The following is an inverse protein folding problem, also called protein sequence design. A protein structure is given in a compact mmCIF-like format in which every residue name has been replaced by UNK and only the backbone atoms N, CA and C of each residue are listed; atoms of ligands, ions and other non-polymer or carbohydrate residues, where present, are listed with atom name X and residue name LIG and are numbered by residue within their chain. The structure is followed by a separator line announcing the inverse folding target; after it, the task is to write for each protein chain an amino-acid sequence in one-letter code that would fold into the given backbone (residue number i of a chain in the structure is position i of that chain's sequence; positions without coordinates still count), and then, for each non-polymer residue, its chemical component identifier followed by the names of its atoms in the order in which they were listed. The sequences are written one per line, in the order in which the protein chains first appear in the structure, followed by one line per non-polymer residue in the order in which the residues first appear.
data_IF_175548242065
#
_entry.id   IF_175548242065
#
_cell.length_a   1.000
_cell.length_b   1.000
_cell.length_c   1.000
_cell.angle_alpha   90.00
_cell.angle_beta   90.00
_cell.angle_gamma   90.00
#
_symmetry.space_group_name_H-M   'P 1'
#
loop_
_entity.id
_entity.type
_entity.pdbx_description
1 polymer ?
#
# COMPACT_ATOMS: atom_id res chain seq x y z
N UNK A 1 16.79 10.22 10.52
CA UNK A 1 17.68 10.92 9.92
C UNK A 1 17.22 11.52 8.70
N UNK A 2 18.33 12.75 8.83
CA UNK A 2 18.02 13.63 8.07
C UNK A 2 18.99 13.49 6.77
N UNK A 3 19.53 12.48 6.60
CA UNK A 3 20.40 11.64 5.37
C UNK A 3 19.40 11.26 4.29
N UNK A 4 19.66 11.18 2.75
CA UNK A 4 18.85 10.45 1.78
C UNK A 4 19.22 9.15 1.53
N UNK A 5 20.24 8.75 2.96
CA UNK A 5 20.67 7.43 2.72
C UNK A 5 21.47 6.57 2.20
N UNK A 6 21.91 7.17 0.80
CA UNK A 6 22.75 7.42 -0.04
C UNK A 6 23.74 6.10 0.71
N UNK A 7 24.68 6.46 1.36
CA UNK A 7 25.72 5.39 1.85
C UNK A 7 25.23 4.34 3.16
N UNK A 8 23.96 4.02 3.51
CA UNK A 8 23.55 3.40 4.10
C UNK A 8 23.37 1.72 3.68
N UNK A 9 25.19 1.18 3.31
CA UNK A 9 24.78 0.19 2.90
C UNK A 9 25.13 -1.07 4.41
N UNK A 10 24.42 -1.88 4.21
CA UNK A 10 25.52 -3.13 5.32
C UNK A 10 25.18 -4.31 4.98
N UNK A 11 25.81 -5.18 5.12
CA UNK A 11 26.11 -6.07 4.40
C UNK A 11 25.68 -7.21 5.91
N UNK A 12 24.78 -7.06 6.41
CA UNK A 12 23.40 -7.62 7.01
C UNK A 12 22.97 -8.76 6.34
N UNK A 13 22.84 -9.85 6.49
CA UNK A 13 21.89 -10.93 5.68
C UNK A 13 20.39 -11.20 6.60
N UNK A 14 20.76 -10.54 7.73
CA UNK A 14 18.96 -10.36 8.28
C UNK A 14 18.88 -9.52 8.07
N UNK A 15 18.77 -8.25 7.90
CA UNK A 15 18.70 -7.21 7.14
C UNK A 15 18.11 -7.34 5.80
N UNK A 16 18.65 -7.79 5.13
CA UNK A 16 18.13 -8.14 3.65
C UNK A 16 16.75 -9.01 4.13
N UNK A 17 17.41 -10.70 4.69
CA UNK A 17 15.92 -11.50 4.32
C UNK A 17 14.66 -10.83 5.49
N UNK A 18 14.89 -9.87 6.36
CA UNK A 18 13.82 -9.66 7.36
C UNK A 18 13.18 -8.09 6.72
N UNK A 19 13.14 -8.35 5.40
CA UNK A 19 12.46 -7.42 4.43
C UNK A 19 11.87 -7.87 3.19
N UNK A 20 12.36 -8.93 2.48
CA UNK A 20 12.02 -9.51 1.40
C UNK A 20 11.42 -11.30 1.88
N UNK A 21 11.59 -11.64 3.25
CA UNK A 21 11.58 -13.00 3.70
C UNK A 21 12.86 -13.63 2.93
N UNK A 22 12.70 -15.23 2.21
CA UNK A 22 14.22 -15.55 1.63
C UNK A 22 13.78 -14.61 0.26
N UNK A 23 15.19 -13.75 0.02
CA UNK A 23 15.25 -13.51 -1.59
C UNK A 23 16.07 -14.57 -2.30
N UNK A 24 16.44 -15.66 -1.97
CA UNK A 24 16.68 -16.58 -2.97
C UNK A 24 15.21 -17.36 -3.50
N UNK A 25 14.22 -17.28 -2.88
CA UNK A 25 13.14 -17.94 -3.65
C UNK A 25 12.45 -16.74 -4.36
N UNK A 26 12.62 -15.30 -4.58
CA UNK A 26 12.65 -14.48 -5.76
C UNK A 26 13.30 -14.61 -6.95
N UNK A 27 12.54 -14.62 -8.19
CA UNK A 27 13.77 -14.80 -9.40
C UNK A 27 14.57 -13.58 -9.66
N UNK A 28 16.02 -13.60 -9.87
CA UNK A 28 16.64 -12.29 -10.17
C UNK A 28 16.28 -11.13 -10.73
N UNK A 29 15.57 -11.59 -11.98
CA UNK A 29 14.72 -10.07 -12.85
C UNK A 29 13.93 -9.29 -11.93
N UNK A 30 12.93 -10.02 -11.19
CA UNK A 30 11.81 -9.56 -10.19
C UNK A 30 12.73 -8.59 -9.12
N UNK A 31 14.09 -9.32 -8.64
CA UNK A 31 14.66 -8.51 -7.63
C UNK A 31 15.25 -6.80 -8.19
N UNK A 32 16.04 -7.11 -9.49
CA UNK A 32 16.63 -6.11 -10.65
C UNK A 32 15.45 -4.92 -10.51
N UNK A 33 13.97 -5.68 -11.15
CA UNK A 33 12.83 -4.59 -11.47
C UNK A 33 12.89 -3.83 -10.52
N UNK A 34 12.59 -4.32 -9.10
CA UNK A 34 12.09 -4.03 -7.44
C UNK A 34 13.16 -2.88 -7.44
N UNK A 35 14.32 -3.07 -7.78
CA UNK A 35 15.37 -1.97 -7.41
C UNK A 35 15.88 -0.89 -8.33
N UNK A 36 15.62 -1.21 -9.87
CA UNK A 36 15.38 -0.34 -10.52
C UNK A 36 14.17 0.79 -10.14
N UNK A 37 13.01 0.31 -9.92
CA UNK A 37 11.79 0.82 -9.71
C UNK A 37 12.21 1.76 -7.82
N UNK A 38 12.93 1.44 -7.30
CA UNK A 38 13.16 1.96 -6.27
C UNK A 38 14.41 3.06 -6.06
N UNK A 39 15.31 3.06 -7.09
CA UNK A 39 16.39 3.71 -7.52
C UNK A 39 15.28 5.31 -8.42
N UNK A 40 14.75 4.75 -9.09
CA UNK A 40 13.75 5.55 -9.67
C UNK A 40 13.35 6.84 -8.79
N UNK A 41 12.13 5.85 -7.79
CA UNK A 41 11.45 6.66 -7.05
C UNK A 41 12.33 7.67 -5.92
N UNK A 42 13.48 6.96 -5.49
CA UNK A 42 14.22 7.98 -4.75
C UNK A 42 15.10 8.71 -5.45
N UNK A 43 15.92 8.79 -6.54
CA UNK A 43 16.52 9.55 -7.01
C UNK A 43 16.02 10.45 -8.46
N UNK A 44 14.83 10.04 -8.77
CA UNK A 44 14.45 10.75 -9.32
C UNK A 44 13.38 11.30 -9.40
N UNK A 45 12.18 10.46 -8.82
CA UNK A 45 10.57 11.10 -8.61
C UNK A 45 10.68 12.26 -7.30
N UNK A 46 11.39 11.61 -6.06
CA UNK A 46 11.62 12.62 -4.55
C UNK A 46 12.18 13.80 -5.21
N UNK A 47 13.15 14.08 -5.20
CA UNK A 47 13.80 14.81 -6.38
C UNK A 47 13.53 16.00 -7.05
N UNK A 48 12.61 15.25 -8.14
CA UNK A 48 11.80 16.03 -8.92
C UNK A 48 10.71 16.93 -8.30
N UNK A 49 9.44 15.86 -7.26
CA UNK A 49 8.74 16.46 -6.82
C UNK A 49 9.35 17.57 -5.54
N UNK A 50 10.28 17.55 -5.28
CA UNK A 50 10.93 18.49 -4.81
C UNK A 50 11.44 19.89 -5.18
N UNK A 51 11.88 19.66 -5.97
CA UNK A 51 11.99 20.61 -7.20
C UNK A 51 11.07 21.60 -7.27
N UNK A 52 10.43 20.64 -8.00
CA UNK A 52 9.05 21.71 -8.32
C UNK A 52 8.14 22.16 -7.51
N UNK A 53 8.21 21.98 -6.25
CA UNK A 53 7.48 22.57 -4.98
C UNK A 53 6.45 22.00 -5.31
N UNK A 54 5.91 20.65 -5.56
CA UNK A 54 5.16 20.00 -5.63
C UNK A 54 3.92 20.19 -4.51
N UNK A 55 2.84 20.28 -4.55
CA UNK A 55 1.73 20.41 -3.18
C UNK A 55 3.18 21.06 -1.77
N UNK A 56 3.83 22.26 -2.12
CA UNK A 56 4.11 22.78 -1.23
C UNK A 56 5.53 21.98 -0.87
N UNK A 57 5.89 20.83 -0.86
CA UNK A 57 7.08 20.22 -0.56
C UNK A 57 8.05 20.52 0.00
N UNK A 58 8.93 21.59 -0.48
CA UNK A 58 9.58 22.06 0.41
C UNK A 58 9.53 23.33 1.57
N UNK A 59 8.02 22.69 2.06
CA UNK A 59 7.71 23.13 3.74
C UNK A 59 8.47 22.18 4.49
N UNK A 60 8.73 20.90 3.87
CA UNK A 60 8.58 19.52 4.66
C UNK A 60 9.80 19.07 4.62
N UNK A 61 10.46 18.00 5.54
CA UNK A 61 12.02 17.57 5.03
C UNK A 61 11.11 16.32 4.17
N UNK A 62 12.36 16.01 3.04
CA UNK A 62 12.40 14.97 1.96
C UNK A 62 11.50 13.97 2.22
N UNK A 63 12.63 13.45 3.87
CA UNK A 63 12.21 11.86 4.28
C UNK A 63 11.81 11.65 5.55
N UNK A 64 10.69 11.83 5.87
CA UNK A 64 10.09 11.94 7.21
C UNK A 64 8.65 10.89 7.48
N UNK A 65 8.51 10.40 8.47
CA UNK A 65 7.53 9.07 8.61
C UNK A 65 6.24 10.31 9.84
N UNK A 66 7.09 11.47 10.09
CA UNK A 66 5.92 12.20 10.59
C UNK A 66 5.10 12.96 10.10
N UNK A 67 4.37 13.76 10.90
CA UNK A 67 2.95 14.09 10.38
C UNK A 67 2.91 16.15 10.15
N UNK A 68 3.05 16.36 9.82
CA UNK A 68 3.22 18.15 9.48
C UNK A 68 1.94 18.98 9.62
N UNK A 69 2.00 20.30 9.87
CA UNK A 69 1.22 21.32 9.61
C UNK A 69 1.20 22.01 8.54
N UNK A 70 0.72 22.70 8.39
CA UNK A 70 0.37 23.39 6.97
C UNK A 70 1.83 24.64 7.54
N UNK A 71 2.67 24.63 8.31
CA UNK A 71 4.06 25.92 8.21
C UNK A 71 5.28 24.73 8.22
N UNK A 72 4.90 23.53 8.11
CA UNK A 72 5.97 22.41 8.14
C UNK A 72 6.70 22.38 9.55
N UNK A 73 5.49 22.66 10.85
CA UNK A 73 5.84 22.14 11.84
C UNK A 73 5.36 20.83 12.42
N UNK A 74 6.06 19.79 13.31
CA UNK A 74 5.47 18.25 13.56
C UNK A 74 4.02 18.45 13.90
N UNK A 75 2.85 18.16 13.57
CA UNK A 75 1.93 18.35 13.59
C UNK A 75 1.22 17.91 15.20
N UNK A 76 0.83 18.88 15.96
CA UNK A 76 0.90 18.93 17.34
C UNK A 76 -0.44 18.75 17.54
N UNK A 77 -0.79 17.45 17.28
CA UNK A 77 -2.32 16.60 18.01
C UNK A 77 -2.95 17.10 19.04
N UNK A 78 -2.23 17.05 20.22
CA UNK A 78 -3.04 17.85 21.28
C UNK A 78 -3.83 19.15 21.27
N UNK A 79 -3.76 19.93 19.90
CA UNK A 79 -4.57 20.63 19.70
C UNK A 79 -5.75 20.37 19.01
N UNK A 80 -6.30 19.23 18.73
CA UNK A 80 -7.20 19.06 17.78
C UNK A 80 -7.85 17.93 18.45
N UNK A 81 -8.06 16.99 19.95
CA UNK A 81 -7.69 16.07 20.51
C UNK A 81 -8.33 16.35 21.34
N UNK A 82 -9.73 15.63 21.81
CA UNK A 82 -9.78 15.91 23.53
C UNK A 82 -9.48 14.91 24.27
N UNK A 83 -8.67 15.52 25.33
CA UNK A 83 -8.17 14.58 26.12
C UNK A 83 -8.72 14.05 27.29
N UNK A 84 -9.58 14.10 27.71
CA UNK A 84 -10.81 12.99 27.76
C UNK A 84 -11.28 11.74 27.14
N UNK A 85 -12.41 12.72 25.75
CA UNK A 85 -12.68 11.84 25.62
C UNK A 85 -11.84 11.31 23.88
N UNK A 86 -10.96 11.50 23.62
CA UNK A 86 -10.10 11.08 22.73
C UNK A 86 -10.13 11.47 20.75
N UNK A 87 -11.76 12.12 21.30
CA UNK A 87 -12.58 12.83 19.94
C UNK A 87 -11.67 13.94 19.20
N UNK A 88 -12.05 13.59 17.85
CA UNK A 88 -11.35 14.71 17.38
C UNK A 88 -12.07 16.51 17.69
N UNK A 89 -11.82 17.41 18.26
CA UNK A 89 -12.33 19.24 17.82
C UNK A 89 -12.22 19.19 16.30
N UNK A 90 -13.36 19.22 15.74
CA UNK A 90 -13.40 19.65 14.08
C UNK A 90 -13.02 21.44 13.92
N UNK A 91 -13.72 21.83 15.35
CA UNK A 91 -13.70 23.49 15.46
C UNK A 91 -11.75 23.85 15.41
N UNK A 92 -11.48 23.00 16.24
CA UNK A 92 -9.77 23.19 16.63
C UNK A 92 -9.32 22.36 15.39
N UNK A 93 -9.35 21.28 14.57
CA UNK A 93 -8.63 21.32 13.79
C UNK A 93 -8.84 22.23 12.63
N UNK A 94 -10.06 22.70 12.33
CA UNK A 94 -9.93 23.55 10.67
C UNK A 94 -9.53 25.07 11.19
N UNK A 95 -9.14 25.61 12.54
CA UNK A 95 -8.38 26.49 12.87
C UNK A 95 -7.21 26.17 12.68
N UNK A 96 -6.45 25.16 13.19
CA UNK A 96 -4.70 24.78 12.97
C UNK A 96 -4.69 24.21 11.80
N UNK A 97 -4.82 23.53 11.65
CA UNK A 97 -4.25 22.98 9.90
C UNK A 97 -4.96 21.68 9.94
N UNK A 98 -5.15 21.27 8.34
CA UNK A 98 -4.71 20.21 8.35
C UNK A 98 -3.90 19.67 7.92
N UNK A 99 -3.72 17.85 8.29
CA UNK A 99 -2.35 17.29 8.31
C UNK A 99 -1.98 17.24 6.79
N UNK A 100 -0.45 17.33 6.71
CA UNK A 100 0.61 17.30 5.84
C UNK A 100 1.46 16.09 5.98
N UNK A 101 1.90 15.33 4.55
CA UNK A 101 2.65 14.32 5.11
C UNK A 101 3.81 14.57 4.40
N UNK A 102 5.35 14.40 4.53
CA UNK A 102 6.61 14.29 4.12
C UNK A 102 6.29 13.92 2.26
N UNK A 103 6.86 14.60 1.46
CA UNK A 103 6.87 14.05 -0.18
C UNK A 103 7.77 12.24 -0.26
N UNK A 104 8.12 12.31 0.58
CA UNK A 104 8.96 10.49 0.00
C UNK A 104 7.73 10.04 0.73
N UNK A 105 7.04 9.93 1.89
CA UNK A 105 6.05 9.44 2.60
C UNK A 105 4.72 9.27 1.37
N UNK A 106 4.47 10.23 0.94
CA UNK A 106 3.05 10.24 -0.04
C UNK A 106 3.43 9.35 -0.97
N UNK A 107 4.53 9.64 -1.44
CA UNK A 107 4.58 8.42 -3.27
C UNK A 107 4.77 7.52 -2.36
N UNK A 108 5.68 7.04 -0.98
CA UNK A 108 5.75 5.35 -0.50
C UNK A 108 4.28 4.84 -0.47
N UNK A 109 2.79 5.57 0.23
CA UNK A 109 2.09 5.18 -0.05
C UNK A 109 1.18 5.71 -1.11
N UNK A 110 1.30 6.41 -1.98
CA UNK A 110 1.09 6.56 -3.40
C UNK A 110 1.49 4.90 -3.66
N UNK A 111 2.77 4.71 -4.68
CA UNK A 111 2.82 3.74 -4.68
C UNK A 111 2.44 1.96 -4.27
N UNK A 112 1.90 2.35 -2.64
CA UNK A 112 1.54 0.79 -2.25
C UNK A 112 0.40 0.61 -3.21
N UNK A 113 -0.59 1.51 -3.03
CA UNK A 113 -1.83 1.34 -3.71
C UNK A 113 -1.98 1.09 -5.07
N UNK A 114 -0.88 1.64 -5.72
CA UNK A 114 -0.65 1.44 -7.56
C UNK A 114 -0.47 0.10 -7.19
N UNK A 115 0.70 -0.53 -6.69
CA UNK A 115 0.66 -1.88 -6.43
C UNK A 115 -0.01 -2.65 -6.06
N UNK A 116 -1.37 -2.45 -5.17
CA UNK A 116 -2.88 -2.74 -4.92
C UNK A 116 -3.69 -2.77 -5.94
N UNK A 117 -3.76 -2.12 -6.50
CA UNK A 117 -4.60 -1.97 -8.49
C UNK A 117 -3.93 -2.57 -8.75
N UNK A 118 -2.51 -2.61 -9.10
CA UNK A 118 -1.98 -3.26 -10.67
C UNK A 118 -2.05 -4.76 -10.17
N UNK A 119 -2.16 -4.80 -8.95
CA UNK A 119 -2.00 -6.72 -9.04
C UNK A 119 -3.88 -7.11 -9.15
N UNK A 120 -4.69 -6.53 -8.79
CA UNK A 120 -5.58 -6.53 -9.21
C UNK A 120 -5.77 -6.61 -10.78
N UNK A 121 -5.73 -5.84 -11.48
CA UNK A 121 -5.51 -5.63 -12.58
C UNK A 121 -4.47 -6.90 -13.05
N UNK A 122 -3.69 -6.89 -12.80
CA UNK A 122 -2.55 -8.25 -12.94
C UNK A 122 -3.46 -9.29 -13.40
N UNK A 123 -4.34 -9.84 -12.46
CA UNK A 123 -4.96 -10.77 -11.91
C UNK A 123 -6.46 -10.84 -13.06
N UNK A 124 -6.97 -9.99 -12.96
CA UNK A 124 -8.01 -9.64 -13.88
C UNK A 124 -7.55 -10.26 -15.79
N UNK A 125 -6.67 -9.66 -15.59
CA UNK A 125 -6.35 -9.43 -16.99
C UNK A 125 -5.34 -10.78 -17.63
N UNK A 126 -4.51 -11.47 -16.53
CA UNK A 126 -3.96 -12.61 -17.23
C UNK A 126 -4.61 -13.84 -16.56
N UNK A 127 -5.48 -13.72 -15.22
CA UNK A 127 -6.37 -15.30 -14.62
C UNK A 127 -8.17 -14.95 -14.97
N UNK A 128 -8.30 -13.51 -15.13
CA UNK A 128 -9.70 -13.45 -14.87
C UNK A 128 -10.51 -14.54 -16.39
N UNK A 129 -9.76 -14.92 -17.58
CA UNK A 129 -10.91 -15.79 -18.17
C UNK A 129 -10.39 -17.04 -17.33
N UNK A 130 -9.48 -17.55 -16.75
CA UNK A 130 -9.37 -18.73 -15.97
C UNK A 130 -10.03 -18.84 -14.47
N UNK A 131 -10.41 -17.59 -13.93
CA UNK A 131 -11.48 -17.77 -12.91
C UNK A 131 -12.75 -17.45 -13.51
N UNK A 132 -13.14 -16.64 -14.14
CA UNK A 132 -14.72 -16.94 -15.28
C UNK A 132 -15.09 -18.33 -15.67
N UNK A 133 -13.96 -18.91 -16.03
CA UNK A 133 -14.16 -20.70 -16.31
C UNK A 133 -14.31 -21.60 -15.27
N UNK A 134 -13.60 -21.48 -14.14
CA UNK A 134 -13.72 -21.93 -13.34
C UNK A 134 -15.02 -21.45 -12.32
N UNK A 135 -15.35 -20.45 -11.71
CA UNK A 135 -16.83 -19.79 -11.69
C UNK A 135 -17.55 -20.63 -12.48
N UNK A 136 -17.65 -20.03 -13.61
CA UNK A 136 -19.27 -21.16 -14.80
C UNK A 136 -18.95 -22.66 -14.29
N UNK A 137 -17.58 -23.14 -14.20
CA UNK A 137 -17.82 -24.57 -13.98
C UNK A 137 -18.32 -24.70 -12.75
N UNK A 138 -17.84 -24.03 -11.60
CA UNK A 138 -18.63 -24.19 -10.20
C UNK A 138 -20.30 -24.33 -9.73
N UNK A 139 -20.72 -22.96 -10.91
CA UNK A 139 -21.87 -22.49 -11.01
C UNK A 139 -22.77 -23.66 -11.36
N UNK A 140 -22.16 -24.43 -12.64
CA UNK A 140 -22.69 -25.68 -13.57
C UNK A 140 -22.65 -26.80 -12.83
N UNK A 141 -22.13 -27.26 -11.88
CA UNK A 141 -21.66 -27.77 -11.01
C UNK A 141 -22.68 -28.48 -9.77
N UNK A 142 -22.52 -26.76 -9.05
CA UNK A 142 -23.49 -26.46 -8.07
C UNK A 142 -25.45 -26.50 -8.45
N UNK A 143 -25.57 -25.96 -9.88
CA UNK A 143 -27.34 -26.25 -10.30
C UNK A 143 -27.42 -27.90 -10.73
N UNK A 144 -26.26 -28.36 -11.08
CA UNK A 144 -26.50 -30.41 -11.50
C UNK A 144 -26.11 -30.99 -10.68
N UNK A 145 -25.31 -30.29 -9.07
CA UNK A 145 -25.73 -31.27 -8.24
C UNK A 145 -27.14 -30.98 -7.48
N UNK A 146 -27.62 -29.70 -7.38
CA UNK A 146 -28.80 -29.50 -6.76
C UNK A 146 -30.06 -30.29 -7.31
N UNK A 147 -29.65 -30.69 -8.99
CA UNK A 147 -30.61 -31.75 -9.48
C UNK A 147 -30.30 -33.61 -9.48
N UNK A 148 -28.83 -33.42 -8.85
CA UNK A 148 -28.32 -34.67 -8.81
C UNK A 148 -29.63 -35.94 -8.13
N UNK A 149 -29.78 -36.98 -8.72
CA UNK A 149 -30.62 -37.77 -8.29
C UNK A 149 -30.65 -37.97 -6.44
N UNK A 150 -29.12 -37.90 -6.20
CA UNK A 150 -28.71 -38.37 -5.00
C UNK A 150 -28.99 -37.52 -4.21
N UNK A 151 -28.52 -36.33 -4.53
CA UNK A 151 -28.73 -34.77 -3.54
C UNK A 151 -31.11 -34.85 -3.21
N UNK A 152 -31.04 -35.01 -4.54
CA UNK A 152 -32.70 -35.56 -4.85
C UNK A 152 -33.37 -36.27 -3.75
N UNK A 153 -32.43 -37.68 -3.85
CA UNK A 153 -32.99 -38.92 -2.57
C UNK A 153 -32.84 -38.07 -1.17
N UNK A 154 -31.43 -37.82 -0.80
CA UNK A 154 -31.05 -37.47 0.16
C UNK A 154 -32.15 -36.65 1.03
N UNK A 155 -32.61 -35.57 -0.01
CA UNK A 155 -33.24 -34.25 0.77
C UNK A 155 -34.98 -34.85 0.80
N UNK A 156 -35.18 -35.96 0.09
CA UNK A 156 -36.67 -36.45 0.72
C UNK A 156 -36.31 -37.17 1.88
N UNK A 157 -35.37 -37.63 2.31
CA UNK A 157 -35.42 -38.52 3.28
C UNK A 157 -35.31 -38.03 4.78
N UNK A 158 -34.72 -36.63 4.88
CA UNK A 158 -34.41 -35.54 5.76
C UNK A 158 -35.45 -34.35 6.38
N UNK A 159 -36.44 -34.81 5.77
CA UNK A 159 -37.77 -34.08 6.95
C UNK A 159 -38.12 -35.22 8.01
#
# INVERSE_FOLDING_TARGET
MNSLGISSFGLDWNTVAGFLGSPLAIPGFAIINLLIGFVLDIYVVIPVANWSNLYDAKKFPLISSHTFDSTGAIYNVTRILNPITFEIDLNSYNNYSKIYLSNAFVFEYGLGFATLIATISHVALFHGEMILQVWRKTTRTLKEQLGDVHTRIMKKNYE
#
